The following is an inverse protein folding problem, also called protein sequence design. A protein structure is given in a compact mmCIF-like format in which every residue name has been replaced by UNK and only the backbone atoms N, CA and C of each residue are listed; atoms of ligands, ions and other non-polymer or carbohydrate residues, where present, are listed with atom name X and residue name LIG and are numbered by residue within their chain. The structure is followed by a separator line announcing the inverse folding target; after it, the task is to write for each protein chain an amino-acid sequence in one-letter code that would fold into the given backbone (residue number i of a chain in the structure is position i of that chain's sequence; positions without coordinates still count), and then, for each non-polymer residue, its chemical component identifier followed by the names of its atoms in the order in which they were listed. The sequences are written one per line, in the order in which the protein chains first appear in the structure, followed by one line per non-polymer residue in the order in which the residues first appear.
data_IF_453755066246
#
_entry.id   IF_453755066246
#
_cell.length_a   1.000
_cell.length_b   1.000
_cell.length_c   1.000
_cell.angle_alpha   90.00
_cell.angle_beta   90.00
_cell.angle_gamma   90.00
#
_symmetry.space_group_name_H-M   'P 1'
#
loop_
_entity.id
_entity.type
_entity.pdbx_description
1 polymer ?
#
# COMPACT_ATOMS: atom_id res chain seq x y z
N UNK A 1 -0.99 -22.32 -37.12
CA UNK A 1 -1.92 -21.80 -36.00
C UNK A 1 -1.10 -20.65 -35.29
N UNK A 2 -1.06 -19.68 -35.44
CA UNK A 2 0.12 -18.37 -34.59
C UNK A 2 -1.17 -17.61 -33.65
N UNK A 3 -2.19 -18.25 -32.49
CA UNK A 3 -2.90 -17.77 -31.57
C UNK A 3 -2.26 -16.32 -30.90
N UNK A 4 -3.56 -15.13 -31.54
CA UNK A 4 -2.96 -13.56 -30.67
C UNK A 4 -3.12 -14.10 -29.14
N UNK A 5 -1.81 -13.70 -28.81
CA UNK A 5 -2.25 -13.65 -27.48
C UNK A 5 -2.47 -11.97 -26.96
N UNK A 6 -3.31 -11.55 -27.48
CA UNK A 6 -3.38 -9.71 -26.64
C UNK A 6 -3.70 -9.97 -25.16
N UNK A 7 -3.60 -10.45 -24.03
CA UNK A 7 -3.86 -10.41 -22.69
C UNK A 7 -2.87 -10.80 -21.93
N UNK A 8 -1.85 -11.03 -22.78
CA UNK A 8 -0.41 -11.63 -22.05
C UNK A 8 0.82 -10.15 -21.74
N UNK A 9 0.17 -9.21 -20.20
CA UNK A 9 1.31 -7.87 -20.32
C UNK A 9 2.45 -8.19 -19.78
N UNK A 10 3.62 -7.71 -20.36
CA UNK A 10 5.02 -8.61 -19.85
C UNK A 10 5.25 -7.53 -18.66
N UNK A 11 5.60 -8.76 -17.90
CA UNK A 11 6.15 -8.04 -16.21
C UNK A 11 7.38 -6.89 -16.78
N UNK A 12 7.16 -6.01 -16.10
CA UNK A 12 8.05 -4.66 -15.94
C UNK A 12 9.30 -5.56 -15.79
N UNK A 13 10.38 -4.72 -16.70
CA UNK A 13 11.93 -4.98 -16.19
C UNK A 13 12.43 -4.19 -14.90
N UNK A 14 12.55 -5.23 -13.85
CA UNK A 14 12.87 -4.22 -12.41
C UNK A 14 14.29 -3.40 -12.76
N UNK A 15 14.79 -2.25 -11.70
CA UNK A 15 15.74 -1.21 -12.23
C UNK A 15 16.63 -1.81 -11.33
N UNK A 16 17.79 -2.47 -11.50
CA UNK A 16 18.90 -2.45 -10.92
C UNK A 16 19.25 -1.24 -10.21
N UNK A 17 18.80 -0.66 -9.43
CA UNK A 17 20.14 0.80 -9.27
C UNK A 17 20.49 0.10 -7.52
N UNK A 18 22.06 0.26 -8.17
CA UNK A 18 23.01 0.62 -6.93
C UNK A 18 23.32 1.98 -6.18
N UNK A 19 23.02 2.22 -5.08
CA UNK A 19 23.04 3.47 -4.65
C UNK A 19 24.50 3.91 -4.62
N UNK A 20 24.91 5.24 -5.35
CA UNK A 20 26.55 5.14 -5.25
C UNK A 20 27.20 5.90 -3.86
N UNK A 21 26.16 6.04 -2.64
CA UNK A 21 26.57 6.32 -1.60
C UNK A 21 25.87 5.29 -0.33
N UNK A 22 25.69 3.85 -1.34
CA UNK A 22 25.47 2.75 0.23
C UNK A 22 26.71 2.20 0.71
N UNK A 23 26.63 2.65 1.84
CA UNK A 23 28.17 1.93 2.40
C UNK A 23 27.12 0.42 3.26
N UNK A 24 27.45 -0.88 3.01
CA UNK A 24 26.65 -2.56 3.66
C UNK A 24 26.20 -1.78 5.29
N UNK A 25 28.05 -1.50 5.21
CA UNK A 25 28.48 -1.82 6.76
C UNK A 25 28.15 -0.76 7.92
N UNK A 26 27.73 0.34 7.04
CA UNK A 26 27.48 1.43 7.70
C UNK A 26 25.96 1.10 8.42
N UNK A 27 25.33 0.90 7.20
CA UNK A 27 23.89 0.30 7.58
C UNK A 27 23.58 -0.35 8.53
N UNK A 28 24.35 -1.64 8.42
CA UNK A 28 23.77 -2.43 9.37
C UNK A 28 24.41 -1.92 10.72
N UNK A 29 25.36 -1.51 11.06
CA UNK A 29 26.22 -1.02 11.98
C UNK A 29 25.19 -0.09 13.22
N UNK A 30 24.67 0.82 12.24
CA UNK A 30 23.17 2.16 12.51
C UNK A 30 21.99 1.16 13.07
N UNK A 31 21.88 0.16 12.00
CA UNK A 31 20.32 -0.75 12.61
C UNK A 31 20.81 -1.26 13.64
N UNK A 32 21.93 -1.88 14.12
CA UNK A 32 22.42 -3.01 15.46
C UNK A 32 22.52 -1.68 16.52
N UNK A 33 22.73 -0.58 16.36
CA UNK A 33 22.92 0.71 17.34
C UNK A 33 21.51 1.05 17.74
N UNK A 34 20.59 1.09 17.11
CA UNK A 34 19.34 1.70 16.89
C UNK A 34 18.23 0.43 17.42
N UNK A 35 18.76 -0.78 17.37
CA UNK A 35 17.89 -1.87 17.79
C UNK A 35 18.22 -1.77 19.46
N UNK A 36 19.79 -1.84 19.19
CA UNK A 36 20.02 -1.96 21.08
C UNK A 36 19.00 -0.94 21.80
N UNK A 37 19.48 0.49 21.07
CA UNK A 37 18.67 1.57 21.78
C UNK A 37 17.35 1.72 21.82
N UNK A 38 16.30 0.52 21.01
CA UNK A 38 15.05 0.23 21.64
C UNK A 38 14.76 -0.24 22.34
N UNK A 39 15.54 -1.61 22.56
CA UNK A 39 15.78 -2.67 23.47
C UNK A 39 16.11 -1.94 25.34
N UNK A 40 17.05 -1.05 24.97
CA UNK A 40 17.15 0.17 26.34
C UNK A 40 16.20 1.01 26.82
N UNK A 41 15.19 1.13 25.71
CA UNK A 41 14.33 2.19 26.06
C UNK A 41 14.63 3.39 26.37
N UNK A 42 15.88 3.85 25.68
CA UNK A 42 16.35 5.11 25.69
C UNK A 42 15.68 5.61 23.83
N UNK A 43 14.57 5.35 23.71
CA UNK A 43 13.73 5.93 22.75
C UNK A 43 13.45 7.35 22.90
N UNK A 44 14.22 8.07 22.39
CA UNK A 44 13.61 9.53 21.81
C UNK A 44 12.19 9.90 21.84
N UNK A 45 11.14 10.30 22.18
CA UNK A 45 9.59 10.36 21.86
C UNK A 45 9.49 11.13 20.57
N UNK A 46 10.41 11.68 20.08
CA UNK A 46 10.31 12.56 19.17
C UNK A 46 10.92 12.40 17.62
N UNK A 47 11.30 11.08 17.10
CA UNK A 47 11.64 10.47 16.13
C UNK A 47 10.87 8.79 16.03
N UNK A 48 9.59 9.03 14.94
CA UNK A 48 9.43 7.50 15.20
C UNK A 48 9.90 6.78 13.84
N UNK A 49 10.42 5.33 14.58
CA UNK A 49 11.29 4.94 12.96
C UNK A 49 11.15 4.61 12.09
N UNK A 50 11.32 5.05 10.78
CA UNK A 50 10.70 4.90 9.47
C UNK A 50 11.58 3.71 8.81
N UNK A 51 11.38 2.28 8.99
CA UNK A 51 12.22 1.62 8.40
C UNK A 51 12.22 2.05 7.13
N UNK A 52 13.47 1.85 6.25
CA UNK A 52 13.97 1.91 5.16
C UNK A 52 12.91 2.01 3.63
N UNK A 53 13.02 3.26 2.99
CA UNK A 53 12.24 3.36 2.09
C UNK A 53 11.86 2.06 1.38
N UNK A 54 12.99 1.31 1.34
CA UNK A 54 12.83 -0.11 0.76
C UNK A 54 11.45 -0.86 1.02
N UNK A 55 10.01 -1.08 0.85
CA UNK A 55 9.05 -1.32 1.44
C UNK A 55 6.89 -0.72 2.06
N UNK A 56 8.09 0.16 2.31
CA UNK A 56 7.08 1.70 2.85
C UNK A 56 5.70 1.75 1.57
N UNK A 57 5.97 1.81 0.24
CA UNK A 57 5.14 2.43 -0.91
C UNK A 57 4.31 0.89 -1.12
N UNK A 58 4.82 -0.37 -0.60
CA UNK A 58 3.53 -1.52 -0.95
C UNK A 58 2.45 -1.07 0.41
N UNK A 59 2.84 -0.45 1.42
CA UNK A 59 2.04 -0.37 2.27
C UNK A 59 0.87 0.76 1.56
N UNK A 60 1.25 1.54 1.10
CA UNK A 60 0.43 2.70 0.75
C UNK A 60 -0.41 2.23 -0.17
N UNK A 61 -0.26 1.11 -1.35
CA UNK A 61 -0.70 0.34 -2.17
C UNK A 61 -2.06 -0.23 -1.34
N UNK A 62 -1.79 -0.93 -0.54
CA UNK A 62 -2.77 -1.79 0.08
C UNK A 62 -4.08 -1.10 0.66
N UNK A 63 -3.43 0.07 1.27
CA UNK A 63 -4.64 1.19 1.83
C UNK A 63 -5.83 1.57 0.86
N UNK A 64 -4.88 2.05 -0.52
CA UNK A 64 -5.76 2.66 -0.97
C UNK A 64 -6.78 1.76 -1.98
N UNK A 65 -6.74 0.35 -1.74
CA UNK A 65 -7.44 -0.80 -2.13
C UNK A 65 -8.59 -0.89 -1.24
N UNK A 66 -8.54 -1.03 0.23
CA UNK A 66 -9.46 -0.90 0.89
C UNK A 66 -10.23 0.24 1.13
N UNK A 67 -9.67 1.07 0.83
CA UNK A 67 -10.44 2.29 0.75
C UNK A 67 -11.39 2.27 -0.29
N UNK A 68 -11.25 1.96 -1.28
CA UNK A 68 -11.87 1.85 -2.46
C UNK A 68 -12.90 0.95 -2.35
N UNK A 69 -12.82 -0.24 -1.66
CA UNK A 69 -14.32 -1.25 -1.75
C UNK A 69 -15.35 -0.55 -0.64
N UNK A 70 -14.71 0.09 0.29
CA UNK A 70 -15.73 0.33 1.26
C UNK A 70 -16.66 2.05 0.35
N UNK A 71 -16.05 2.40 -0.57
CA UNK A 71 -16.79 3.35 -0.87
C UNK A 71 -18.30 2.83 -2.23
N UNK A 72 -17.43 1.25 -2.47
CA UNK A 72 -18.44 1.20 -3.21
C UNK A 72 -19.59 0.79 -2.86
N UNK A 73 -19.38 0.10 -1.52
CA UNK A 73 -20.29 -0.73 -0.51
C UNK A 73 -21.14 0.21 -0.49
N UNK A 74 -20.75 1.89 -0.03
CA UNK A 74 -21.62 2.64 0.18
C UNK A 74 -22.91 3.39 -0.84
N UNK A 75 -21.51 3.29 -2.05
CA UNK A 75 -22.58 3.51 -3.06
C UNK A 75 -23.60 2.67 -4.05
N UNK A 76 -23.40 1.36 -3.29
CA UNK A 76 -24.39 0.33 -3.63
C UNK A 76 -25.45 0.77 -2.41
N UNK A 77 -25.51 0.89 -1.44
CA UNK A 77 -26.40 0.86 -0.44
C UNK A 77 -27.35 1.93 -0.55
N UNK A 78 -26.74 3.04 -1.23
CA UNK A 78 -27.50 4.26 -1.72
C UNK A 78 -28.35 4.17 -2.70
N UNK A 79 -28.03 2.98 -3.99
CA UNK A 79 -28.82 2.86 -5.22
C UNK A 79 -30.08 2.07 -4.88
N UNK A 80 -29.87 0.84 -3.44
CA UNK A 80 -30.58 -0.07 -3.21
C UNK A 80 -31.89 0.76 -2.46
N UNK A 81 -31.51 1.71 -1.55
CA UNK A 81 -32.83 2.99 -0.93
C UNK A 81 -33.35 3.66 -1.95
N UNK A 82 -32.78 4.40 -3.19
CA UNK A 82 -33.16 5.05 -3.96
C UNK A 82 -34.07 4.33 -5.13
N UNK A 83 -33.90 3.11 -5.46
CA UNK A 83 -35.09 2.23 -5.94
C UNK A 83 -36.38 1.64 -5.40
N UNK A 84 -35.60 1.46 -3.92
CA UNK A 84 -36.74 0.93 -2.94
C UNK A 84 -37.95 2.16 -2.89
N UNK A 85 -37.45 3.75 -3.07
CA UNK A 85 -38.06 4.57 -2.62
C UNK A 85 -38.92 5.02 -4.20
N UNK A 86 -38.11 4.80 -4.76
CA UNK A 86 -38.68 4.96 -6.49
C UNK A 86 -39.55 4.09 -6.91
N UNK A 87 -39.54 2.80 -6.22
CA UNK A 87 -40.36 1.62 -6.42
C UNK A 87 -41.96 1.75 -5.32
N UNK A 88 -41.71 2.75 -4.46
CA UNK A 88 -42.70 2.63 -3.77
C UNK A 88 -43.49 3.79 -4.02
N UNK A 89 -42.86 5.17 -4.69
CA UNK A 89 -43.79 5.78 -5.32
C UNK A 89 -44.73 5.60 -6.60
N UNK A 90 -43.64 4.81 -7.14
CA UNK A 90 -44.40 4.72 -8.85
C UNK A 90 -45.51 3.17 -8.42
N UNK A 91 -45.28 2.40 -7.62
CA UNK A 91 -45.84 1.49 -7.25
C UNK A 91 -47.39 1.45 -6.06
N UNK A 92 -47.42 2.69 -5.45
CA UNK A 92 -48.59 3.39 -4.90
C UNK A 92 -48.92 4.84 -5.72
#
# INVERSE_FOLDING_TARGET
MAGFKFFSVPKPRGFHYKPIYYDEHKEEMRLREERIRKEMGLTDKDKPFVPTIRGTFQNARRTKRSASKQSNIRLLIIIIILLLISYFVFYR
#
